data_IF_189124167776
#
_entry.id   IF_189124167776
#
_cell.length_a   1.000
_cell.length_b   1.000
_cell.length_c   1.000
_cell.angle_alpha   90.00
_cell.angle_beta   90.00
_cell.angle_gamma   90.00
#
_symmetry.space_group_name_H-M   'P 1'
#
loop_
_entity.id
_entity.type
_entity.pdbx_description
1 polymer ?
#
# COMPACT_ATOMS: atom_id res chain seq x y z
N UNK A 1 -3.32 -21.45 43.23
CA UNK A 1 -3.49 -20.16 42.93
C UNK A 1 -2.65 -20.50 41.53
N UNK A 2 -3.29 -20.84 40.23
CA UNK A 2 -3.13 -20.67 38.95
C UNK A 2 -2.49 -19.98 38.60
N UNK A 3 -1.63 -18.74 38.45
CA UNK A 3 -1.21 -17.61 37.89
C UNK A 3 -1.56 -17.78 36.11
N UNK A 4 -3.00 -17.30 35.68
CA UNK A 4 -3.01 -17.33 33.86
C UNK A 4 -1.52 -16.85 33.64
N UNK A 5 -1.22 -17.07 33.09
CA UNK A 5 -0.09 -16.55 32.07
C UNK A 5 -0.63 -16.07 30.71
N UNK A 6 -1.16 -14.67 30.14
CA UNK A 6 -1.76 -14.13 29.05
C UNK A 6 -0.79 -14.71 27.89
N UNK A 7 -1.45 -14.78 26.88
CA UNK A 7 -0.30 -15.29 25.34
C UNK A 7 0.45 -14.24 25.04
N UNK A 8 1.75 -13.76 25.19
CA UNK A 8 2.25 -12.86 24.56
C UNK A 8 1.70 -13.11 23.00
N UNK A 9 1.35 -11.83 22.87
CA UNK A 9 1.25 -11.15 21.41
C UNK A 9 2.55 -11.69 20.75
N UNK A 10 2.61 -12.12 19.73
CA UNK A 10 3.44 -11.89 18.62
C UNK A 10 3.87 -10.93 18.41
N UNK A 11 5.49 -10.67 18.84
CA UNK A 11 6.09 -9.44 18.52
C UNK A 11 6.23 -8.51 16.98
N UNK A 12 5.75 -7.99 16.51
CA UNK A 12 5.40 -7.69 15.10
C UNK A 12 7.11 -7.56 14.81
N UNK A 13 7.14 -8.17 13.39
CA UNK A 13 8.32 -8.57 12.66
C UNK A 13 9.29 -7.04 12.73
N UNK A 14 10.65 -7.10 13.18
CA UNK A 14 11.30 -5.81 12.91
C UNK A 14 11.25 -5.02 11.68
N UNK A 15 11.06 -3.61 11.62
CA UNK A 15 11.17 -3.18 11.08
C UNK A 15 11.51 -1.84 10.65
N UNK A 16 12.56 -1.80 9.86
CA UNK A 16 13.76 -0.59 9.39
C UNK A 16 12.75 0.82 9.29
N UNK A 17 13.13 1.73 9.99
CA UNK A 17 12.29 2.77 9.90
C UNK A 17 13.29 3.78 9.40
N UNK A 18 13.09 4.67 8.22
CA UNK A 18 14.07 5.52 7.69
C UNK A 18 12.76 6.69 7.45
N UNK A 19 13.92 7.91 7.12
CA UNK A 19 13.15 9.17 6.86
C UNK A 19 13.62 9.48 5.78
N UNK A 20 13.20 10.70 5.07
CA UNK A 20 13.96 11.64 3.93
C UNK A 20 13.15 12.76 4.03
N UNK A 21 13.44 13.91 2.95
CA UNK A 21 13.02 14.66 2.32
C UNK A 21 12.96 15.28 1.16
N UNK A 22 12.05 16.18 0.39
CA UNK A 22 12.07 16.11 -0.99
C UNK A 22 12.33 17.62 -0.95
N UNK A 23 13.30 17.91 -1.01
CA UNK A 23 13.62 19.63 -1.38
C UNK A 23 13.25 20.30 -2.40
N UNK A 24 12.48 21.10 -2.69
CA UNK A 24 12.12 21.66 -3.59
C UNK A 24 12.68 23.03 -3.19
N UNK A 25 12.66 23.80 -5.04
CA UNK A 25 13.12 25.12 -5.03
C UNK A 25 12.19 25.83 -6.54
N UNK A 26 11.86 26.97 -6.28
CA UNK A 26 11.04 27.47 -7.58
C UNK A 26 11.88 27.97 -8.41
N UNK A 27 11.88 28.03 -9.54
CA UNK A 27 13.06 28.71 -10.68
C UNK A 27 12.02 28.98 -11.71
N UNK A 28 12.71 29.86 -12.49
CA UNK A 28 12.03 30.86 -13.69
C UNK A 28 11.65 29.71 -14.89
N UNK A 29 12.65 28.62 -14.59
CA UNK A 29 12.06 27.22 -15.40
C UNK A 29 10.91 26.49 -14.95
N UNK A 30 10.19 26.48 -13.75
CA UNK A 30 9.59 25.61 -12.60
C UNK A 30 10.26 25.21 -11.66
N UNK A 31 9.38 24.25 -11.35
CA UNK A 31 9.80 23.66 -9.64
C UNK A 31 10.82 22.75 -10.24
N UNK A 32 12.07 22.64 -9.70
CA UNK A 32 13.14 21.29 -9.14
C UNK A 32 13.03 20.74 -7.84
N UNK A 33 13.41 19.30 -7.44
CA UNK A 33 13.67 19.02 -6.77
C UNK A 33 15.26 18.47 -6.55
N UNK A 34 15.51 17.80 -5.76
CA UNK A 34 17.20 17.27 -5.28
C UNK A 34 16.59 15.73 -5.15
N UNK A 35 17.91 15.16 -6.01
CA UNK A 35 18.18 13.71 -6.33
C UNK A 35 19.42 13.99 -5.93
N UNK A 36 20.18 12.33 -5.43
CA UNK A 36 21.04 12.19 -4.86
C UNK A 36 21.61 10.52 -5.46
N UNK A 37 23.28 10.78 -5.89
CA UNK A 37 23.47 9.27 -6.35
C UNK A 37 24.53 8.92 -5.47
N UNK A 38 23.84 7.52 -5.39
CA UNK A 38 24.43 6.66 -4.12
C UNK A 38 25.40 6.10 -4.74
N UNK A 39 26.94 6.01 -4.23
CA UNK A 39 28.20 5.12 -4.41
C UNK A 39 28.12 3.90 -4.48
N UNK A 40 27.41 3.45 -3.49
CA UNK A 40 27.53 2.27 -2.78
C UNK A 40 26.52 1.37 -3.60
N UNK A 41 25.66 1.99 -3.64
CA UNK A 41 24.12 1.61 -4.04
C UNK A 41 23.75 1.53 -5.41
N UNK A 42 24.68 2.30 -6.47
CA UNK A 42 24.79 2.75 -8.04
C UNK A 42 23.51 3.11 -8.24
N UNK A 43 22.42 3.71 -7.27
CA UNK A 43 21.13 4.42 -7.59
C UNK A 43 20.87 5.35 -7.60
N UNK A 44 20.20 6.27 -7.91
CA UNK A 44 19.53 7.60 -8.10
C UNK A 44 18.75 7.75 -6.75
N UNK A 45 18.08 8.19 -5.93
CA UNK A 45 17.10 8.29 -5.16
C UNK A 45 16.97 9.63 -4.32
N UNK A 46 16.32 9.85 -3.59
CA UNK A 46 15.68 11.03 -2.59
C UNK A 46 16.61 10.80 -1.52
N UNK A 47 16.77 11.85 -0.98
CA UNK A 47 17.73 11.43 0.12
C UNK A 47 17.45 12.06 1.74
N UNK A 48 17.82 10.19 1.87
CA UNK A 48 16.88 9.25 2.90
C UNK A 48 17.67 8.59 3.59
N UNK A 49 17.47 8.45 5.08
CA UNK A 49 18.67 7.43 5.56
C UNK A 49 17.82 6.96 6.61
N UNK A 50 18.46 6.41 8.18
CA UNK A 50 17.87 5.03 8.64
C UNK A 50 17.50 6.06 10.06
N UNK A 51 16.16 6.05 10.53
CA UNK A 51 16.11 6.81 12.10
C UNK A 51 17.10 6.00 12.95
N UNK A 52 17.83 6.66 13.75
CA UNK A 52 18.44 6.59 15.23
C UNK A 52 18.08 6.45 16.41
N UNK A 53 18.12 5.33 17.49
CA UNK A 53 17.47 5.47 18.66
C UNK A 53 16.99 7.01 19.35
N UNK A 54 16.46 7.23 19.65
CA UNK A 54 15.96 8.59 20.49
C UNK A 54 15.22 9.13 19.33
N UNK A 55 15.87 9.03 18.21
CA UNK A 55 15.64 9.98 16.95
C UNK A 55 13.54 9.87 16.45
N UNK A 56 12.98 11.17 16.32
CA UNK A 56 11.70 11.53 15.39
C UNK A 56 12.01 10.76 14.09
N UNK A 57 10.99 10.55 13.37
CA UNK A 57 11.51 10.65 12.03
C UNK A 57 11.45 12.02 11.46
N UNK A 58 11.26 12.95 11.38
CA UNK A 58 11.59 14.68 11.49
C UNK A 58 12.57 14.75 11.41
N UNK A 59 13.14 14.58 12.82
CA UNK A 59 14.94 15.23 12.98
C UNK A 59 15.76 14.36 12.14
N UNK A 60 15.25 13.15 11.90
CA UNK A 60 16.02 12.52 11.01
C UNK A 60 15.87 12.67 9.62
N UNK A 61 15.04 12.88 9.38
CA UNK A 61 14.45 13.67 7.54
C UNK A 61 15.45 14.48 7.38
N UNK A 62 15.51 15.67 8.55
CA UNK A 62 16.24 16.77 8.72
C UNK A 62 17.84 16.69 8.50
N UNK A 63 18.29 15.63 9.43
CA UNK A 63 19.81 15.57 9.82
C UNK A 63 19.95 14.81 8.33
N UNK A 64 19.22 13.29 7.55
CA UNK A 64 19.25 12.69 6.70
C UNK A 64 19.85 13.81 5.45
N UNK A 65 18.75 14.83 5.21
CA UNK A 65 19.23 15.98 3.94
C UNK A 65 20.48 16.49 4.26
N UNK A 66 20.65 16.78 5.12
CA UNK A 66 21.91 17.97 5.44
C UNK A 66 23.23 16.98 5.08
N UNK A 67 23.38 15.65 5.84
CA UNK A 67 24.22 15.19 5.52
C UNK A 67 24.35 14.56 4.13
N UNK A 68 23.36 14.44 3.29
CA UNK A 68 23.85 13.70 1.94
C UNK A 68 23.16 14.99 0.58
N UNK A 69 22.71 16.09 1.24
CA UNK A 69 22.85 17.42 0.38
C UNK A 69 23.90 18.62 0.44
N UNK A 70 24.40 18.52 1.45
CA UNK A 70 24.68 19.75 2.45
C UNK A 70 23.72 21.04 2.53
N UNK A 71 22.16 20.70 1.90
CA UNK A 71 21.69 21.73 2.42
C UNK A 71 21.13 21.71 4.12
N UNK A 72 20.96 23.04 4.75
CA UNK A 72 20.01 23.54 5.56
C UNK A 72 18.30 23.55 5.00
N UNK A 73 17.57 23.18 5.70
CA UNK A 73 16.54 23.28 5.57
C UNK A 73 15.25 23.33 6.39
N UNK A 74 14.08 24.19 6.03
CA UNK A 74 12.68 23.75 7.19
C UNK A 74 12.03 22.84 6.18
N UNK A 75 12.05 21.74 7.70
CA UNK A 75 10.75 20.80 7.15
C UNK A 75 9.14 21.22 7.09
N UNK A 76 8.62 21.15 5.82
CA UNK A 76 7.18 21.26 5.94
C UNK A 76 5.77 20.02 6.19
N UNK A 77 5.16 20.23 5.16
CA UNK A 77 4.52 19.06 5.34
C UNK A 77 4.94 17.76 4.69
N UNK A 78 4.14 16.68 5.63
CA UNK A 78 4.22 14.98 5.39
C UNK A 78 3.66 14.65 3.76
N UNK A 79 4.34 14.03 2.77
CA UNK A 79 4.10 13.78 1.37
C UNK A 79 3.71 12.54 1.48
N UNK A 80 3.89 11.51 2.36
CA UNK A 80 3.93 10.18 1.90
C UNK A 80 4.73 8.54 2.39
N UNK A 81 4.79 8.10 2.39
CA UNK A 81 5.24 6.68 3.12
C UNK A 81 5.84 6.01 1.68
N UNK A 82 6.63 5.46 1.77
CA UNK A 82 7.16 4.44 0.86
C UNK A 82 7.48 3.03 1.43
N UNK A 83 7.39 1.90 1.45
CA UNK A 83 7.50 0.57 2.29
C UNK A 83 8.14 -0.22 0.87
N UNK A 84 9.35 -0.96 1.20
CA UNK A 84 9.94 -2.33 0.50
C UNK A 84 10.65 -3.23 1.35
N UNK A 85 10.68 -3.78 0.87
CA UNK A 85 12.07 -5.23 1.60
C UNK A 85 13.33 -5.07 1.43
N UNK A 86 13.93 -4.78 2.75
CA UNK A 86 15.54 -4.01 2.30
C UNK A 86 15.89 -5.88 3.19
N UNK A 87 16.99 -6.34 1.89
CA UNK A 87 17.56 -7.87 2.95
C UNK A 87 16.37 -8.55 3.35
N UNK A 88 15.24 -8.53 2.83
CA UNK A 88 14.35 -9.41 3.39
C UNK A 88 13.71 -8.81 4.81
N UNK A 89 14.22 -7.70 5.32
CA UNK A 89 13.58 -7.35 6.54
C UNK A 89 12.45 -6.13 5.99
N UNK A 90 11.22 -5.52 6.23
CA UNK A 90 10.41 -4.45 5.93
C UNK A 90 11.11 -3.16 6.14
N UNK A 91 11.56 -2.20 5.24
CA UNK A 91 11.92 -1.13 5.26
C UNK A 91 10.55 0.10 5.19
N UNK A 92 10.34 0.67 5.92
CA UNK A 92 9.48 2.08 5.77
C UNK A 92 10.53 3.59 5.50
N UNK A 93 10.07 4.14 5.12
CA UNK A 93 10.45 5.57 4.66
C UNK A 93 9.15 6.66 4.42
N UNK A 94 9.44 7.22 5.11
CA UNK A 94 8.17 8.69 5.75
C UNK A 94 8.86 10.13 4.50
N UNK A 95 8.86 10.28 4.13
CA UNK A 95 9.12 11.68 3.15
C UNK A 95 8.06 12.76 3.44
N UNK A 96 8.93 14.00 3.62
CA UNK A 96 8.58 15.30 3.90
C UNK A 96 8.79 16.70 2.59
N UNK A 97 8.04 17.32 2.81
CA UNK A 97 8.11 18.52 1.58
C UNK A 97 9.60 19.62 2.37
N UNK A 98 10.70 20.06 1.78
CA UNK A 98 11.52 20.62 2.64
C UNK A 98 11.83 21.71 1.67
N UNK A 99 12.48 23.14 2.14
CA UNK A 99 12.24 24.11 1.69
C UNK A 99 14.02 24.58 2.25
N UNK A 100 14.66 25.15 0.73
CA UNK A 100 16.12 24.98 1.21
C UNK A 100 16.06 26.57 2.25
N UNK A 101 17.14 26.42 2.99
CA UNK A 101 17.07 27.86 3.98
C UNK A 101 18.53 28.05 3.68
N UNK A 102 19.75 27.35 3.81
CA UNK A 102 20.77 27.35 3.40
C UNK A 102 21.92 26.26 2.45
N UNK A 103 22.48 26.51 1.77
CA UNK A 103 23.15 25.16 0.79
C UNK A 103 24.48 25.68 0.91
N UNK A 104 25.08 24.52 2.00
CA UNK A 104 26.51 25.01 2.07
C UNK A 104 27.51 24.41 1.32
N UNK A 105 26.51 23.30 0.36
CA UNK A 105 27.20 22.46 -0.48
C UNK A 105 28.48 21.16 -0.08
N UNK A 106 28.39 21.20 1.23
CA UNK A 106 29.07 19.95 2.03
C UNK A 106 28.78 19.27 2.44
N UNK A 107 28.38 17.76 1.61
CA UNK A 107 27.49 16.31 1.60
C UNK A 107 28.90 15.57 2.49
N UNK A 108 28.24 14.70 2.20
CA UNK A 108 29.12 12.96 3.38
C UNK A 108 29.24 12.78 1.36
N UNK A 109 30.58 12.95 1.13
CA UNK A 109 31.79 12.35 -0.53
C UNK A 109 31.67 11.06 -0.22
N UNK A 110 31.86 9.99 1.23
CA UNK A 110 31.81 8.88 0.76
C UNK A 110 31.00 8.08 0.26
N UNK A 111 28.93 7.91 0.84
CA UNK A 111 28.61 7.81 0.29
C UNK A 111 27.78 8.53 -0.86
N UNK A 112 27.43 10.10 -1.13
CA UNK A 112 26.76 10.24 -1.98
C UNK A 112 27.76 10.87 -3.18
N UNK A 113 27.59 10.28 -4.59
CA UNK A 113 28.62 10.65 -5.46
C UNK A 113 27.92 11.82 -6.19
N UNK A 114 26.59 12.43 -6.28
CA UNK A 114 26.35 13.35 -6.68
C UNK A 114 25.15 13.99 -6.57
N UNK A 115 25.23 14.84 -6.06
CA UNK A 115 23.68 15.24 -5.83
C UNK A 115 23.02 16.77 -6.69
N UNK A 116 21.88 16.70 -7.66
CA UNK A 116 21.35 17.40 -8.30
C UNK A 116 20.13 17.94 -8.40
N UNK A 117 20.03 19.12 -9.13
CA UNK A 117 18.45 19.71 -8.95
C UNK A 117 18.01 19.58 -10.40
N UNK A 118 16.71 18.85 -10.40
CA UNK A 118 16.38 18.69 -11.67
C UNK A 118 14.95 18.95 -11.53
N UNK A 119 14.18 19.66 -12.62
CA UNK A 119 13.17 19.72 -12.49
C UNK A 119 12.03 18.18 -12.15
N UNK A 120 10.80 18.62 -11.88
CA UNK A 120 9.82 16.81 -11.05
C UNK A 120 10.02 16.26 -12.55
N UNK A 121 9.50 16.55 -13.90
CA UNK A 121 9.69 15.25 -14.51
C UNK A 121 11.29 14.91 -14.84
N UNK A 122 12.20 15.20 -15.19
CA UNK A 122 13.40 14.77 -15.17
C UNK A 122 13.94 14.00 -14.04
N UNK A 123 13.67 14.27 -12.62
CA UNK A 123 13.63 13.74 -11.55
C UNK A 123 13.33 12.35 -11.88
N UNK A 124 11.52 12.29 -11.83
CA UNK A 124 11.16 10.69 -11.65
C UNK A 124 11.78 10.07 -13.13
N UNK A 125 12.27 10.64 -14.00
CA UNK A 125 12.91 9.60 -15.05
C UNK A 125 14.10 9.18 -14.73
N UNK A 126 14.86 10.29 -13.84
CA UNK A 126 16.62 9.86 -12.96
C UNK A 126 16.35 9.24 -12.01
N UNK A 127 15.34 9.11 -11.06
CA UNK A 127 14.76 7.95 -9.94
C UNK A 127 15.24 6.52 -10.67
N UNK A 128 15.72 5.75 -9.33
CA UNK A 128 16.11 4.48 -9.95
C UNK A 128 14.76 3.64 -9.45
N UNK A 129 13.99 4.18 -8.32
CA UNK A 129 13.03 3.40 -7.62
C UNK A 129 11.64 3.84 -7.84
N UNK A 130 11.01 2.58 -7.98
CA UNK A 130 9.25 3.00 -8.68
C UNK A 130 8.53 3.52 -7.88
N UNK A 131 8.93 3.52 -6.97
CA UNK A 131 8.18 4.10 -5.18
C UNK A 131 8.74 5.24 -5.18
N UNK A 132 9.38 5.78 -5.52
CA UNK A 132 10.23 7.08 -5.17
C UNK A 132 9.63 8.03 -6.59
N UNK A 133 9.54 7.24 -7.36
CA UNK A 133 8.88 7.65 -9.15
C UNK A 133 7.29 8.07 -8.96
N UNK A 134 6.41 7.25 -8.00
CA UNK A 134 5.39 7.77 -7.76
C UNK A 134 5.09 8.42 -6.73
N UNK A 135 5.79 8.63 -5.61
CA UNK A 135 5.33 10.13 -5.07
C UNK A 135 6.12 11.23 -5.38
N UNK A 136 6.77 11.01 -6.07
CA UNK A 136 7.67 12.34 -7.04
C UNK A 136 6.41 12.67 -8.29
N UNK A 137 5.41 12.05 -8.59
CA UNK A 137 4.29 12.00 -9.70
C UNK A 137 3.31 12.60 -9.01
N UNK A 138 2.64 12.26 -7.66
CA UNK A 138 1.91 12.56 -7.28
C UNK A 138 1.86 14.45 -6.75
N UNK A 139 2.71 14.52 -6.12
CA UNK A 139 3.43 15.80 -6.18
C UNK A 139 3.14 16.84 -7.20
N UNK A 140 3.34 16.51 -8.55
CA UNK A 140 3.59 17.01 -9.40
C UNK A 140 2.22 17.26 -10.16
N UNK A 141 1.09 16.68 -9.51
CA UNK A 141 -0.24 16.47 -10.06
C UNK A 141 -1.00 17.43 -8.86
N UNK A 142 -0.62 17.58 -6.96
CA UNK A 142 -1.10 18.55 -6.44
C UNK A 142 -0.72 19.68 -6.97
N UNK A 143 0.59 19.78 -7.37
CA UNK A 143 0.70 20.93 -7.55
C UNK A 143 0.39 21.86 -9.08
N UNK A 144 -0.29 21.27 -9.78
CA UNK A 144 -0.39 21.64 -11.41
C UNK A 144 -2.47 22.45 -10.49
N UNK A 145 -2.34 21.98 -9.65
CA UNK A 145 -3.97 22.15 -8.75
C UNK A 145 -4.00 23.01 -8.25
N UNK A 146 -2.82 23.91 -7.88
CA UNK A 146 -3.06 24.68 -6.87
C UNK A 146 -3.02 26.94 -7.58
N UNK A 147 -3.95 27.09 -7.32
CA UNK A 147 -4.22 28.66 -8.01
C UNK A 147 -2.58 29.18 -8.28
N UNK A 148 -2.66 29.23 -9.56
CA UNK A 148 -1.09 29.61 -10.24
C UNK A 148 -2.07 31.35 -10.48
N UNK A 149 -1.65 32.33 -9.33
CA UNK A 149 -1.89 33.93 -9.85
C UNK A 149 -1.47 34.10 -10.99
N UNK A 150 -2.87 34.66 -11.43
CA UNK A 150 -3.34 34.98 -13.09
C UNK A 150 -2.32 35.21 -14.06
N UNK A 151 -2.53 34.09 -15.09
CA UNK A 151 -1.74 34.46 -16.68
C UNK A 151 -3.10 33.68 -17.44
N UNK A 152 -2.97 34.31 -18.72
CA UNK A 152 -4.34 34.64 -19.35
C UNK A 152 -4.71 33.41 -20.38
N UNK A 153 -5.59 33.08 -20.54
CA UNK A 153 -6.52 32.28 -21.27
C UNK A 153 -6.04 31.84 -22.25
N UNK A 154 -5.60 30.39 -22.66
CA UNK A 154 -5.50 29.74 -23.59
C UNK A 154 -6.39 28.72 -24.04
N UNK A 155 -6.94 28.68 -24.88
CA UNK A 155 -7.98 28.37 -25.24
C UNK A 155 -7.96 26.43 -24.83
N UNK A 156 -8.68 25.64 -24.29
CA UNK A 156 -8.41 24.12 -24.38
C UNK A 156 -9.59 23.55 -25.71
N UNK A 157 -8.81 22.49 -26.06
CA UNK A 157 -9.77 21.98 -27.28
C UNK A 157 -10.85 20.70 -26.64
N UNK A 158 -11.83 20.88 -27.11
CA UNK A 158 -12.85 19.85 -26.35
C UNK A 158 -12.49 18.82 -25.99
N UNK A 159 -13.35 17.62 -25.40
CA UNK A 159 -13.14 16.89 -24.84
C UNK A 159 -13.52 15.82 -26.04
N UNK A 160 -12.94 15.07 -26.85
CA UNK A 160 -13.87 13.57 -27.50
C UNK A 160 -14.77 12.81 -26.84
N UNK A 161 -16.10 12.90 -26.65
CA UNK A 161 -17.06 11.95 -26.50
C UNK A 161 -16.28 10.65 -26.54
N UNK A 162 -16.33 9.93 -25.26
CA UNK A 162 -16.08 8.54 -24.98
C UNK A 162 -17.57 8.34 -24.30
N UNK A 163 -18.05 7.29 -25.12
CA UNK A 163 -19.24 6.71 -25.13
C UNK A 163 -19.65 6.19 -23.52
N UNK A 164 -20.41 6.76 -22.54
CA UNK A 164 -20.64 5.78 -21.39
C UNK A 164 -20.54 4.55 -21.53
N UNK A 165 -19.72 3.66 -21.65
CA UNK A 165 -19.46 2.04 -20.86
C UNK A 165 -20.24 2.23 -19.37
N UNK A 166 -21.78 1.88 -19.26
CA UNK A 166 -22.22 1.53 -18.18
C UNK A 166 -21.66 0.37 -17.52
N UNK A 167 -20.46 0.50 -16.37
CA UNK A 167 -20.61 -0.39 -15.63
C UNK A 167 -21.69 -0.86 -14.67
N UNK A 168 -22.06 -2.34 -14.77
CA UNK A 168 -23.01 -2.99 -13.80
C UNK A 168 -21.88 -2.56 -12.42
N UNK A 169 -22.54 -1.67 -12.18
CA UNK A 169 -21.97 -1.05 -10.22
C UNK A 169 -22.82 -2.21 -9.27
N UNK A 170 -21.87 -3.22 -8.64
CA UNK A 170 -22.24 -4.03 -7.70
C UNK A 170 -23.02 -3.04 -6.57
N UNK A 171 -23.81 -4.02 -5.84
CA UNK A 171 -24.37 -3.18 -4.76
C UNK A 171 -22.76 -2.95 -3.42
N UNK A 172 -22.13 -3.03 -3.66
CA UNK A 172 -21.21 -2.67 -2.62
C UNK A 172 -20.55 -1.65 -3.37
N UNK A 173 -20.86 -1.07 -4.22
CA UNK A 173 -19.96 0.41 -5.10
C UNK A 173 -20.95 1.03 -4.59
N UNK A 174 -22.63 0.84 -4.94
CA UNK A 174 -23.42 1.87 -4.35
C UNK A 174 -23.35 2.12 -2.97
N UNK A 175 -22.75 1.07 -2.36
CA UNK A 175 -22.59 1.54 -0.75
C UNK A 175 -21.55 2.41 -0.58
N UNK A 176 -20.13 2.31 -1.25
CA UNK A 176 -19.31 2.64 -0.78
C UNK A 176 -18.98 4.37 -1.73
N UNK A 177 -19.90 4.57 -2.48
CA UNK A 177 -20.44 5.93 -3.43
C UNK A 177 -21.53 6.69 -2.05
N UNK A 178 -22.58 5.65 -1.64
CA UNK A 178 -23.67 6.46 -0.65
C UNK A 178 -22.83 7.21 0.66
N UNK A 179 -21.86 6.37 1.31
CA UNK A 179 -20.90 6.53 2.19
C UNK A 179 -20.02 7.44 1.86
N UNK A 180 -19.09 7.39 0.85
CA UNK A 180 -18.21 8.65 0.46
C UNK A 180 -19.21 10.33 0.49
N UNK A 181 -20.50 10.28 -0.19
CA UNK A 181 -21.06 11.68 -0.70
C UNK A 181 -21.67 12.00 1.12
N UNK A 182 -21.86 11.23 1.63
CA UNK A 182 -22.34 11.41 3.16
C UNK A 182 -21.65 12.14 4.05
N UNK A 183 -20.15 11.08 4.07
CA UNK A 183 -19.04 12.02 4.71
C UNK A 183 -18.37 13.44 4.49
N UNK A 184 -18.60 13.33 2.58
CA UNK A 184 -18.21 14.29 2.08
C UNK A 184 -19.24 15.71 2.47
N UNK A 185 -20.65 15.40 2.33
CA UNK A 185 -21.73 16.51 2.67
C UNK A 185 -21.16 16.79 4.06
N UNK A 186 -21.54 15.93 4.90
CA UNK A 186 -21.39 16.18 6.62
C UNK A 186 -19.89 16.73 6.40
N UNK A 187 -18.87 16.60 6.38
CA UNK A 187 -17.39 17.79 6.56
C UNK A 187 -17.57 18.83 5.55
N UNK A 188 -18.55 19.04 4.72
CA UNK A 188 -18.80 20.36 3.57
C UNK A 188 -19.52 21.40 4.97
N UNK A 189 -20.32 21.18 5.73
CA UNK A 189 -21.27 21.79 6.74
C UNK A 189 -19.86 22.08 7.64
N UNK A 190 -19.22 21.20 8.53
CA UNK A 190 -18.28 21.00 9.50
C UNK A 190 -16.93 22.38 9.03
N UNK A 191 -16.60 22.22 7.58
CA UNK A 191 -15.93 23.31 7.05
C UNK A 191 -16.67 24.91 6.86
N UNK A 192 -18.11 24.88 6.68
CA UNK A 192 -18.77 26.15 6.95
C UNK A 192 -18.78 26.80 8.07
N UNK A 193 -18.66 25.68 9.44
CA UNK A 193 -18.59 26.50 10.51
C UNK A 193 -17.37 26.85 11.10
N UNK A 194 -16.24 26.35 10.57
CA UNK A 194 -14.71 26.91 10.44
C UNK A 194 -14.45 28.19 9.84
N UNK A 195 -15.04 27.88 8.91
CA UNK A 195 -15.00 29.28 7.71
C UNK A 195 -15.72 30.60 8.70
N UNK A 196 -16.75 30.38 9.01
CA UNK A 196 -17.84 31.96 9.78
C UNK A 196 -16.79 31.84 11.01
N UNK A 197 -16.66 30.92 11.89
CA UNK A 197 -15.44 31.66 12.75
C UNK A 197 -14.41 32.10 12.84
N UNK A 198 -13.78 32.42 11.39
CA UNK A 198 -12.61 32.60 10.93
C UNK A 198 -12.76 33.82 10.29
N UNK A 199 -13.52 34.56 10.37
CA UNK A 199 -14.25 35.55 9.10
C UNK A 199 -13.20 36.90 9.77
N UNK A 200 -12.18 37.28 8.57
CA UNK A 200 -11.13 38.22 8.85
C UNK A 200 -10.35 38.24 8.89
N UNK A 201 -9.29 36.54 8.83
CA UNK A 201 -8.40 36.19 8.66
C UNK A 201 -7.90 36.10 7.29
N UNK A 202 -6.76 35.76 6.83
CA UNK A 202 -6.33 35.34 5.58
C UNK A 202 -6.27 33.89 5.77
N UNK A 203 -7.08 33.38 5.07
CA UNK A 203 -7.54 31.75 5.23
C UNK A 203 -7.09 30.86 4.07
N UNK A 204 -6.16 30.94 3.41
CA UNK A 204 -5.32 29.59 2.26
C UNK A 204 -5.92 28.58 2.55
N UNK A 205 -6.08 27.93 3.50
CA UNK A 205 -6.51 26.67 3.70
C UNK A 205 -7.74 26.62 3.27
N UNK A 206 -9.07 27.54 3.25
CA UNK A 206 -10.50 27.62 3.41
C UNK A 206 -10.60 27.11 1.80
N UNK A 207 -10.07 28.36 0.81
CA UNK A 207 -10.17 27.63 -0.48
C UNK A 207 -9.44 25.94 -1.08
N UNK A 208 -8.47 25.69 -0.75
CA UNK A 208 -7.87 24.60 -1.05
C UNK A 208 -8.85 23.11 -0.76
N UNK A 209 -9.10 23.47 0.61
CA UNK A 209 -10.24 22.46 1.17
C UNK A 209 -11.52 22.51 0.25
N UNK A 210 -12.19 23.51 0.04
CA UNK A 210 -13.49 23.54 -0.93
C UNK A 210 -12.84 23.26 -2.52
N UNK A 211 -11.94 23.05 -2.96
CA UNK A 211 -11.12 22.48 -3.96
C UNK A 211 -11.10 21.07 -3.98
N UNK A 212 -10.80 20.63 -2.96
CA UNK A 212 -10.98 19.26 -2.77
C UNK A 212 -11.96 18.68 -2.17
N UNK A 213 -13.03 19.02 -1.88
CA UNK A 213 -14.65 18.80 -1.30
C UNK A 213 -15.14 18.73 -2.85
N UNK A 214 -14.84 19.81 -3.70
CA UNK A 214 -15.54 19.83 -5.44
C UNK A 214 -14.52 18.84 -5.88
N UNK A 215 -13.21 18.27 -5.89
CA UNK A 215 -12.72 16.93 -6.73
C UNK A 215 -13.41 15.76 -6.28
N UNK A 216 -13.76 15.65 -4.80
CA UNK A 216 -14.87 14.59 -4.85
C UNK A 216 -15.77 14.20 -5.32
N UNK A 217 -16.49 15.77 -6.01
CA UNK A 217 -17.64 15.32 -6.49
C UNK A 217 -17.39 14.84 -8.12
N UNK A 218 -16.56 15.50 -8.29
CA UNK A 218 -15.65 15.07 -9.70
C UNK A 218 -15.61 13.26 -9.65
N UNK A 219 -14.90 12.77 -8.56
CA UNK A 219 -14.49 11.29 -8.41
C UNK A 219 -15.95 10.21 -8.14
N UNK A 220 -16.88 10.95 -7.36
CA UNK A 220 -18.15 10.60 -7.38
C UNK A 220 -18.86 10.15 -8.70
N UNK A 221 -18.49 11.18 -9.78
CA UNK A 221 -19.43 11.38 -11.10
C UNK A 221 -19.00 10.27 -12.27
N UNK A 222 -17.31 10.08 -12.03
CA UNK A 222 -16.87 9.12 -12.32
C UNK A 222 -16.40 7.50 -11.89
N UNK A 223 -17.26 7.25 -10.66
CA UNK A 223 -17.39 6.33 -10.07
C UNK A 223 -15.79 5.96 -9.89
N UNK A 224 -14.83 6.88 -9.21
CA UNK A 224 -13.50 6.60 -8.61
C UNK A 224 -14.03 6.71 -7.15
N UNK A 225 -14.29 5.87 -6.52
CA UNK A 225 -14.34 6.01 -4.68
C UNK A 225 -13.20 6.19 -4.62
N UNK A 226 -11.80 5.37 -4.41
CA UNK A 226 -10.79 5.78 -4.19
C UNK A 226 -10.10 7.04 -4.16
N UNK A 227 -10.13 7.72 -5.35
CA UNK A 227 -9.86 9.06 -5.66
C UNK A 227 -10.71 10.31 -4.86
N UNK A 228 -12.02 10.21 -4.48
CA UNK A 228 -13.08 10.68 -3.63
C UNK A 228 -12.51 10.54 -2.21
N UNK A 229 -12.39 9.01 -1.65
CA UNK A 229 -11.39 9.28 -0.31
C UNK A 229 -10.24 10.15 0.02
N UNK A 230 -9.37 9.89 -1.35
CA UNK A 230 -7.88 10.87 -1.10
C UNK A 230 -8.39 12.31 -1.48
N UNK A 231 -9.28 12.45 -2.38
CA UNK A 231 -9.81 14.40 -1.83
C UNK A 231 -10.57 14.86 -0.85
N UNK A 232 -11.19 13.77 -0.03
CA UNK A 232 -12.06 14.00 1.16
C UNK A 232 -11.16 14.33 2.75
N UNK A 233 -10.25 13.22 2.40
CA UNK A 233 -9.04 12.96 3.54
C UNK A 233 -7.83 14.43 3.35
N UNK A 234 -7.88 14.35 2.04
CA UNK A 234 -6.62 16.36 1.78
C UNK A 234 -7.35 17.25 2.42
N UNK A 235 -8.92 17.30 1.73
CA UNK A 235 -9.59 18.66 2.69
C UNK A 235 -9.78 18.52 3.71
N UNK A 236 -10.22 16.97 4.35
CA UNK A 236 -9.83 17.59 5.98
C UNK A 236 -8.93 18.13 6.51
N UNK A 237 -7.67 17.33 6.00
CA UNK A 237 -5.93 18.11 6.33
C UNK A 237 -5.96 19.57 6.49
N UNK A 238 -6.78 20.22 4.77
CA UNK A 238 -6.37 21.60 4.77
C UNK A 238 -7.38 22.72 6.81
N UNK A 239 -8.69 21.71 6.90
CA UNK A 239 -9.36 22.33 7.62
C UNK A 239 -8.73 22.53 8.53
N UNK A 240 -7.86 21.74 8.94
CA UNK A 240 -6.74 21.63 10.36
C UNK A 240 -6.42 22.73 11.07
N UNK A 241 -5.83 23.62 9.95
CA UNK A 241 -5.27 24.74 9.58
C UNK A 241 -6.66 26.25 10.18
N UNK A 242 -7.54 25.61 10.05
CA UNK A 242 -8.79 26.44 10.76
C UNK A 242 -8.83 26.34 12.13
N UNK A 243 -8.77 25.44 12.43
CA UNK A 243 -8.52 24.90 14.14
C UNK A 243 -8.33 25.56 15.24
N UNK A 244 -8.72 26.09 16.54
CA UNK A 244 -8.23 26.24 17.32
C UNK A 244 -7.45 25.57 18.51
N UNK A 245 -6.92 25.65 19.52
CA UNK A 245 -5.49 25.38 19.83
C UNK A 245 -6.36 24.13 20.96
N UNK A 246 -8.12 24.17 20.99
CA UNK A 246 -8.07 23.46 22.22
C UNK A 246 -9.05 22.67 20.83
N UNK A 247 -9.09 22.53 19.80
CA UNK A 247 -10.02 21.81 18.34
C UNK A 247 -8.91 21.02 17.97
N UNK A 248 -7.41 21.48 17.96
CA UNK A 248 -6.09 21.00 17.96
C UNK A 248 -5.85 19.21 18.78
N UNK A 249 -5.88 19.84 19.81
CA UNK A 249 -5.77 19.32 21.11
C UNK A 249 -6.70 17.98 21.19
N UNK A 250 -8.13 17.98 20.41
CA UNK A 250 -9.05 17.08 20.85
C UNK A 250 -8.72 15.98 19.91
N UNK A 251 -8.40 16.63 18.75
CA UNK A 251 -8.40 15.85 17.57
C UNK A 251 -7.07 15.14 17.40
N UNK A 252 -6.07 15.43 18.51
CA UNK A 252 -4.52 14.34 18.23
C UNK A 252 -4.86 13.53 19.33
N UNK A 253 -5.75 13.92 20.53
CA UNK A 253 -6.20 12.79 21.06
C UNK A 253 -7.04 11.62 20.58
N UNK A 254 -7.95 12.21 20.06
CA UNK A 254 -8.38 11.02 18.91
C UNK A 254 -8.10 10.67 17.91
N UNK A 255 -6.61 10.91 17.15
CA UNK A 255 -5.46 10.45 16.16
C UNK A 255 -4.43 9.36 17.23
N UNK A 256 -4.50 9.58 18.38
CA UNK A 256 -3.84 8.40 19.32
C UNK A 256 -4.40 7.10 19.79
N UNK A 257 -5.52 7.70 20.13
CA UNK A 257 -6.42 6.36 19.98
C UNK A 257 -6.30 5.52 19.05
N UNK A 258 -6.61 5.95 17.71
CA UNK A 258 -6.68 5.65 16.52
C UNK A 258 -5.26 5.02 16.10
N UNK A 259 -4.31 5.64 16.63
CA UNK A 259 -2.94 5.16 16.45
C UNK A 259 -2.67 3.95 17.04
N UNK A 260 -3.39 3.44 18.43
CA UNK A 260 -3.09 2.01 18.61
C UNK A 260 -3.95 0.94 18.41
N UNK A 261 -4.82 1.38 17.07
CA UNK A 261 -5.26 0.08 16.41
C UNK A 261 -4.46 0.01 15.00
N UNK A 262 -3.28 0.51 15.09
CA UNK A 262 -2.78 0.76 13.40
C UNK A 262 -1.42 0.00 13.35
N UNK A 263 -1.03 -0.26 12.74
CA UNK A 263 0.51 -0.96 12.34
C UNK A 263 1.36 -0.27 13.19
N UNK A 264 2.15 -0.90 14.63
CA UNK A 264 2.71 -0.75 15.10
C UNK A 264 4.30 0.69 14.78
N UNK A 265 4.83 0.79 13.94
CA UNK A 265 5.46 1.74 13.47
C UNK A 265 4.72 3.15 12.97
N UNK A 266 3.62 2.88 12.15
CA UNK A 266 2.51 4.20 12.12
C UNK A 266 2.19 4.65 13.86
N UNK A 267 1.53 3.65 14.24
CA UNK A 267 0.87 4.56 15.76
C UNK A 267 2.10 4.92 16.21
N UNK A 268 3.71 4.45 16.15
CA UNK A 268 4.64 5.37 17.36
C UNK A 268 5.06 6.59 16.18
N UNK A 269 4.92 6.59 14.78
CA UNK A 269 5.10 7.83 13.89
C UNK A 269 4.16 8.81 14.33
N UNK A 270 2.60 8.51 14.95
CA UNK A 270 1.63 9.57 15.28
C UNK A 270 2.22 9.95 16.42
N UNK A 271 2.24 8.85 17.64
CA UNK A 271 2.69 8.97 18.68
C UNK A 271 3.74 10.17 18.53
N UNK A 272 4.70 10.09 18.05
CA UNK A 272 6.06 11.29 17.77
C UNK A 272 6.02 12.60 17.56
N UNK A 273 4.51 12.59 16.26
CA UNK A 273 4.18 13.80 15.80
C UNK A 273 3.59 14.31 16.86
N UNK A 274 2.24 13.73 17.66
CA UNK A 274 1.61 14.27 18.86
C UNK A 274 2.45 14.46 19.84
N UNK A 275 3.35 13.82 20.33
CA UNK A 275 3.97 13.70 22.02
C UNK A 275 4.39 15.07 22.25
N UNK A 276 4.51 16.33 21.35
CA UNK A 276 4.92 17.38 21.15
C UNK A 276 3.77 18.20 22.67
N UNK A 277 4.28 18.83 23.41
CA UNK A 277 3.92 19.39 24.69
C UNK A 277 2.34 20.04 24.16
N UNK A 278 1.67 20.14 24.85
CA UNK A 278 -0.26 21.50 24.04
C UNK A 278 0.05 22.08 23.83
N UNK A 279 0.86 22.47 24.27
CA UNK A 279 1.81 24.50 24.11
C UNK A 279 2.28 24.28 22.90
N UNK A 280 2.90 23.40 22.25
CA UNK A 280 3.75 23.21 21.09
C UNK A 280 3.10 22.60 19.93
N UNK A 281 1.46 22.48 19.95
CA UNK A 281 1.00 21.08 18.98
C UNK A 281 0.44 22.47 18.03
N UNK A 282 1.14 22.16 16.96
CA UNK A 282 0.85 23.01 15.71
C UNK A 282 0.03 22.38 14.98
N UNK A 283 -1.03 22.73 13.79
CA UNK A 283 -1.68 22.29 12.55
C UNK A 283 -1.21 21.36 11.94
N UNK A 284 0.55 21.20 11.66
CA UNK A 284 1.21 20.58 10.55
C UNK A 284 1.08 19.39 11.17
N UNK A 285 1.73 19.78 12.62
CA UNK A 285 1.80 17.73 13.11
C UNK A 285 0.57 17.11 13.42
N UNK A 286 -0.57 18.11 13.81
CA UNK A 286 -1.80 17.27 13.12
C UNK A 286 -2.51 16.63 12.16
N UNK A 287 -2.37 17.34 11.10
CA UNK A 287 -2.41 17.19 9.94
C UNK A 287 -1.27 15.89 9.32
N UNK A 288 -0.45 15.85 9.75
CA UNK A 288 0.88 14.83 9.28
C UNK A 288 0.17 13.48 9.73
N UNK A 289 -0.01 13.40 11.54
CA UNK A 289 -0.84 12.46 11.71
C UNK A 289 -1.95 11.88 11.37
N UNK A 290 -2.64 13.48 10.87
CA UNK A 290 -3.88 12.62 9.61
C UNK A 290 -3.25 11.87 8.73
N UNK A 291 -2.64 12.18 7.67
CA UNK A 291 -2.24 11.86 6.68
C UNK A 291 -1.14 10.05 6.48
N UNK A 292 -0.65 9.96 7.92
CA UNK A 292 0.00 8.91 8.61
C UNK A 292 -1.62 7.59 8.12
N UNK A 293 -2.73 7.95 9.30
CA UNK A 293 -3.55 7.27 9.31
C UNK A 293 -4.31 6.98 8.43
N UNK A 294 -4.30 8.24 7.59
CA UNK A 294 -5.55 8.32 6.42
C UNK A 294 -5.49 7.37 4.94
N UNK A 295 -3.41 7.45 4.88
CA UNK A 295 -2.59 6.47 4.38
C UNK A 295 -2.89 4.77 4.74
N UNK A 296 -2.99 4.34 6.19
CA UNK A 296 -3.37 3.25 6.25
C UNK A 296 -4.81 2.86 6.19
N UNK A 297 -5.54 3.47 6.29
CA UNK A 297 -7.06 3.34 6.10
C UNK A 297 -6.87 3.31 4.38
N UNK A 298 -6.11 4.44 3.90
CA UNK A 298 -6.29 3.81 1.90
C UNK A 298 -5.81 2.50 1.96
N UNK A 299 -4.78 2.16 2.11
CA UNK A 299 -3.86 1.36 1.70
C UNK A 299 -4.87 -0.18 2.34
N UNK A 300 -5.57 -0.29 3.09
CA UNK A 300 -6.08 -1.09 4.06
C UNK A 300 -7.54 -1.13 2.94
N UNK A 301 -8.29 -0.61 2.65
CA UNK A 301 -9.61 -0.60 1.52
C UNK A 301 -8.93 -0.76 0.44
N UNK A 302 -7.84 -0.81 -0.37
CA UNK A 302 -7.29 -0.97 -1.45
C UNK A 302 -6.86 -2.19 -1.66
N UNK A 303 -6.07 -3.37 -0.54
CA UNK A 303 -6.10 -4.23 0.05
C UNK A 303 -7.07 -5.30 -0.03
N UNK A 304 -8.57 -4.70 0.91
CA UNK A 304 -9.79 -5.38 0.64
C UNK A 304 -10.24 -5.28 -0.66
N UNK A 305 -10.17 -4.26 -1.55
CA UNK A 305 -10.91 -4.48 -2.92
C UNK A 305 -9.90 -5.72 -3.63
N UNK A 306 -8.65 -5.79 -3.69
CA UNK A 306 -7.45 -6.84 -4.46
C UNK A 306 -8.16 -7.75 -4.12
N UNK A 307 -8.13 -8.40 -2.64
CA UNK A 307 -8.39 -9.64 -2.28
C UNK A 307 -9.53 -9.97 -2.31
N UNK A 308 -11.11 -9.40 -2.95
CA UNK A 308 -12.40 -9.63 -3.27
C UNK A 308 -11.84 -9.68 -4.65
N UNK A 309 -11.39 -9.09 -5.89
CA UNK A 309 -11.34 -9.38 -7.45
C UNK A 309 -10.48 -10.82 -7.05
N UNK A 310 -9.70 -11.18 -6.39
CA UNK A 310 -8.48 -12.48 -6.66
C UNK A 310 -9.55 -13.33 -5.99
N UNK A 311 -9.98 -12.81 -5.43
CA UNK A 311 -11.46 -14.13 -4.48
C UNK A 311 -12.69 -14.65 -5.83
N UNK A 312 -12.82 -13.30 -6.55
CA UNK A 312 -13.84 -14.00 -7.40
C UNK A 312 -13.19 -14.59 -8.79
N UNK A 313 -11.64 -14.34 -9.16
CA UNK A 313 -11.25 -14.81 -10.25
C UNK A 313 -10.98 -16.21 -9.77
N UNK A 314 -10.68 -16.77 -8.31
CA UNK A 314 -9.98 -18.00 -7.72
C UNK A 314 -11.28 -19.06 -8.04
N UNK A 315 -12.78 -18.18 -7.61
CA UNK A 315 -14.45 -18.49 -7.74
C UNK A 315 -15.03 -18.83 -9.31
N UNK A 316 -14.32 -18.01 -10.20
CA UNK A 316 -14.67 -18.60 -11.32
C UNK A 316 -13.55 -19.71 -11.82
N UNK A 317 -12.63 -19.58 -11.72
CA UNK A 317 -11.77 -20.81 -12.13
C UNK A 317 -12.47 -22.19 -11.68
N UNK A 318 -12.82 -21.82 -10.43
CA UNK A 318 -13.02 -23.09 -9.71
C UNK A 318 -14.44 -23.65 -10.58
N UNK A 319 -15.53 -22.22 -10.87
CA UNK A 319 -16.90 -22.95 -11.63
C UNK A 319 -16.26 -23.01 -13.14
N UNK A 320 -15.21 -22.82 -13.74
CA UNK A 320 -15.33 -23.32 -15.08
C UNK A 320 -14.62 -24.90 -14.57
N UNK A 321 -13.50 -25.21 -13.70
CA UNK A 321 -12.87 -26.42 -14.14
C UNK A 321 -14.26 -27.53 -13.17
N UNK A 322 -15.39 -27.08 -12.50
CA UNK A 322 -16.53 -27.90 -12.35
C UNK A 322 -16.73 -28.17 -13.36
N UNK A 323 -17.70 -27.23 -14.40
CA UNK A 323 -18.04 -27.14 -15.83
C UNK A 323 -17.55 -28.31 -16.47
N UNK A 324 -16.12 -27.81 -16.60
CA UNK A 324 -15.52 -28.60 -17.91
C UNK A 324 -15.03 -30.61 -17.03
N UNK A 325 -15.35 -30.54 -15.84
CA UNK A 325 -14.90 -31.85 -15.30
C UNK A 325 -16.60 -32.77 -15.57
N UNK A 326 -18.12 -31.74 -15.19
CA UNK A 326 -18.64 -32.64 -14.82
C UNK A 326 -19.39 -33.46 -16.50
N UNK A 327 -19.07 -33.24 -17.63
CA UNK A 327 -19.30 -34.46 -18.77
C UNK A 327 -18.70 -35.64 -18.69
N UNK A 328 -17.48 -35.53 -17.85
CA UNK A 328 -16.61 -36.88 -17.60
C UNK A 328 -17.24 -37.67 -16.04
N UNK A 329 -18.44 -37.03 -15.26
CA UNK A 329 -18.94 -37.96 -14.00
C UNK A 329 -19.73 -38.73 -14.86
N UNK A 330 -19.82 -38.89 -15.72
CA UNK A 330 -20.97 -39.40 -16.36
C UNK A 330 -20.18 -40.69 -17.74
N UNK A 331 -18.98 -40.74 -17.77
CA UNK A 331 -18.07 -41.65 -18.22
C UNK A 331 -17.59 -42.58 -17.86
N UNK A 332 -17.26 -43.62 -17.67
CA UNK A 332 -16.21 -44.95 -16.98
C UNK A 332 -15.12 -44.92 -17.75
N UNK A 333 -13.95 -44.80 -17.36
CA UNK A 333 -12.42 -45.33 -17.57
C UNK A 333 -11.42 -44.34 -17.12
N UNK A 334 -10.31 -44.45 -17.51
CA UNK A 334 -8.86 -43.89 -17.11
C UNK A 334 -9.00 -42.49 -17.46
N UNK A 335 -9.86 -42.10 -18.44
CA UNK A 335 -9.85 -40.28 -18.90
C UNK A 335 -10.68 -39.81 -17.99
N UNK A 336 -11.69 -39.91 -17.66
CA UNK A 336 -12.32 -39.62 -16.56
C UNK A 336 -12.03 -39.48 -15.26
N UNK A 337 -10.92 -40.82 -14.46
CA UNK A 337 -10.60 -40.99 -13.74
C UNK A 337 -9.33 -39.63 -13.60
N UNK A 338 -8.95 -39.06 -14.37
CA UNK A 338 -7.86 -38.55 -14.87
C UNK A 338 -8.20 -36.77 -14.61
N UNK A 339 -9.54 -36.74 -15.42
CA UNK A 339 -10.00 -35.03 -15.26
C UNK A 339 -10.38 -34.43 -14.07
N UNK A 340 -11.05 -35.75 -12.96
CA UNK A 340 -11.30 -35.81 -11.78
C UNK A 340 -10.60 -35.36 -10.66
N UNK A 341 -9.13 -36.24 -10.91
CA UNK A 341 -7.96 -35.70 -10.29
C UNK A 341 -7.57 -34.50 -10.39
N UNK A 342 -7.57 -33.68 -11.14
CA UNK A 342 -7.05 -32.70 -11.85
C UNK A 342 -8.16 -31.54 -11.23
N UNK A 343 -9.21 -32.10 -11.33
CA UNK A 343 -10.62 -31.24 -10.92
C UNK A 343 -10.49 -30.88 -9.08
N UNK A 344 -10.14 -32.13 -8.56
CA UNK A 344 -9.97 -31.71 -7.24
C UNK A 344 -8.73 -31.51 -6.44
N UNK A 345 -7.70 -31.77 -7.21
CA UNK A 345 -6.60 -31.01 -7.14
C UNK A 345 -6.56 -29.39 -7.36
N UNK A 346 -7.11 -28.80 -8.32
CA UNK A 346 -7.08 -27.39 -8.75
C UNK A 346 -8.35 -26.69 -7.32
N UNK A 347 -9.29 -28.01 -7.45
CA UNK A 347 -10.07 -27.35 -6.06
C UNK A 347 -9.30 -27.19 -4.57
N UNK A 348 -8.46 -28.20 -4.25
CA UNK A 348 -7.98 -28.07 -3.02
C UNK A 348 -6.80 -26.80 -3.06
N UNK A 349 -6.29 -26.86 -4.39
CA UNK A 349 -4.98 -25.24 -4.48
C UNK A 349 -5.78 -24.48 -4.41
N UNK A 350 -7.13 -23.55 -5.19
CA UNK A 350 -8.24 -22.93 -4.78
C UNK A 350 -8.06 -22.67 -3.61
N UNK A 351 -8.93 -23.43 -2.71
CA UNK A 351 -9.14 -23.40 -1.62
C UNK A 351 -8.36 -22.51 -0.75
N UNK A 352 -7.03 -23.56 -0.30
CA UNK A 352 -6.11 -22.93 0.33
C UNK A 352 -5.15 -21.69 -0.16
N UNK A 353 -5.30 -21.48 -1.52
CA UNK A 353 -5.13 -19.65 -2.09
C UNK A 353 -6.09 -19.01 -1.56
N UNK A 354 -7.74 -19.24 -1.46
CA UNK A 354 -8.48 -18.23 -0.90
C UNK A 354 -8.60 -18.42 0.46
N UNK A 355 -8.06 -19.34 1.67
CA UNK A 355 -7.76 -19.56 2.71
C UNK A 355 -6.30 -18.34 2.99
N UNK A 356 -5.20 -18.67 2.36
CA UNK A 356 -4.23 -18.01 2.40
C UNK A 356 -4.34 -16.34 2.63
N UNK A 357 -5.44 -16.05 1.56
CA UNK A 357 -5.94 -14.95 1.33
C UNK A 357 -6.57 -13.87 2.29
N UNK A 358 -7.47 -14.95 2.52
CA UNK A 358 -8.18 -14.72 4.18
C UNK A 358 -7.54 -14.46 5.16
N UNK A 359 -6.39 -15.24 5.71
CA UNK A 359 -5.24 -14.94 6.84
C UNK A 359 -4.46 -14.19 6.70
N UNK A 360 -3.87 -13.58 5.33
CA UNK A 360 -2.71 -12.72 5.53
C UNK A 360 -3.69 -11.60 4.89
N UNK A 361 -4.79 -11.31 4.97
CA UNK A 361 -5.37 -9.98 5.34
C UNK A 361 -4.56 -8.93 6.24
N UNK A 362 -3.85 -9.50 7.54
CA UNK A 362 -3.59 -8.48 8.43
C UNK A 362 -2.21 -8.17 7.58
N UNK A 363 -1.35 -8.67 6.83
CA UNK A 363 -0.23 -8.56 6.37
C UNK A 363 -0.48 -7.02 5.17
N UNK A 364 1.19 -6.50 5.37
CA UNK A 364 1.10 -5.09 4.76
C UNK A 364 1.25 -4.99 3.39
N UNK A 365 1.42 -6.84 2.89
CA UNK A 365 1.92 -7.04 1.65
C UNK A 365 0.31 -6.64 0.94
N UNK A 366 0.41 -5.99 -0.59
CA UNK A 366 -1.18 -6.03 -1.26
C UNK A 366 -0.75 -7.52 -2.02
N UNK A 367 -2.02 -8.23 -1.80
CA UNK A 367 -1.66 -9.45 -2.90
C UNK A 367 -1.46 -9.84 -4.36
N UNK A 368 -0.52 -10.42 -4.89
CA UNK A 368 -0.43 -9.92 -6.34
C UNK A 368 -0.77 -11.30 -6.72
N UNK A 369 -2.14 -11.19 -7.88
CA UNK A 369 -2.72 -12.25 -9.10
C UNK A 369 -1.84 -13.38 -9.18
N UNK A 370 -0.07 -13.05 -9.66
CA UNK A 370 0.29 -14.40 -10.13
C UNK A 370 0.76 -14.77 -9.14
N UNK A 371 1.29 -14.35 -7.98
CA UNK A 371 1.51 -15.11 -6.59
C UNK A 371 -0.09 -16.19 -6.33
N UNK A 372 -0.66 -15.38 -6.19
CA UNK A 372 -1.86 -16.36 -5.86
C UNK A 372 -2.12 -17.11 -6.68
N UNK A 373 -2.35 -17.27 -8.04
CA UNK A 373 -2.35 -18.10 -9.09
C UNK A 373 -1.72 -19.43 -9.80
N UNK A 374 -0.51 -18.69 -9.10
CA UNK A 374 0.85 -19.76 -9.10
C UNK A 374 0.63 -21.15 -8.40
N UNK A 375 0.15 -21.23 -7.18
CA UNK A 375 -0.13 -22.21 -6.70
C UNK A 375 -1.09 -23.26 -7.02
N UNK A 376 -2.37 -22.66 -7.81
CA UNK A 376 -3.37 -23.78 -7.97
C UNK A 376 -3.13 -24.18 -9.48
N UNK A 377 -2.10 -23.70 -10.21
CA UNK A 377 -1.37 -24.15 -11.75
C UNK A 377 -0.63 -25.48 -10.83
N UNK A 378 0.11 -25.47 -9.67
CA UNK A 378 1.08 -26.58 -9.22
C UNK A 378 0.32 -27.45 -8.21
N UNK A 379 -0.69 -27.15 -7.83
CA UNK A 379 -1.69 -28.11 -6.96
C UNK A 379 -2.20 -29.16 -8.04
N UNK A 380 -2.58 -28.71 -9.12
CA UNK A 380 -3.44 -29.26 -10.28
C UNK A 380 -2.42 -30.25 -10.81
N UNK A 381 -0.88 -29.83 -10.89
CA UNK A 381 0.44 -30.64 -11.38
C UNK A 381 0.85 -32.09 -9.97
N UNK A 382 0.33 -30.98 -9.40
CA UNK A 382 1.03 -32.38 -7.46
C UNK A 382 -0.02 -33.44 -7.51
N UNK A 383 -1.41 -32.59 -7.64
CA UNK A 383 -2.31 -34.11 -7.74
C UNK A 383 -2.21 -35.13 -8.71
N UNK A 384 -1.93 -34.96 -10.04
CA UNK A 384 -1.48 -35.38 -10.60
C UNK A 384 -0.49 -36.64 -10.32
N UNK A 385 0.80 -36.19 -10.12
CA UNK A 385 1.89 -36.79 -9.53
C UNK A 385 1.55 -37.52 -8.12
N UNK A 386 0.22 -37.02 -7.23
CA UNK A 386 -0.10 -38.06 -6.28
C UNK A 386 -0.98 -38.93 -6.58
N UNK A 387 -1.31 -38.91 -7.82
CA UNK A 387 -2.19 -40.15 -8.48
C UNK A 387 -1.37 -41.37 -9.27
N UNK A 388 -0.25 -40.88 -9.43
CA UNK A 388 0.56 -41.82 -10.24
C UNK A 388 1.11 -42.38 -9.15
N UNK A 389 1.76 -41.67 -7.96
CA UNK A 389 2.46 -42.76 -7.22
C UNK A 389 0.97 -43.59 -6.16
N UNK A 390 0.00 -43.13 -6.25
CA UNK A 390 -0.84 -43.96 -5.29
C UNK A 390 -1.34 -45.45 -6.14
N UNK A 391 -1.24 -45.36 -7.64
CA UNK A 391 -1.54 -46.50 -9.20
C UNK A 391 0.13 -47.27 -8.91
N UNK A 392 1.44 -46.62 -8.80
CA UNK A 392 2.38 -47.32 -8.58
C UNK A 392 2.36 -48.30 -6.97
N UNK A 393 2.13 -47.49 -5.90
CA UNK A 393 2.04 -48.36 -5.21
C UNK A 393 0.76 -49.24 -5.09
N UNK A 394 -0.61 -48.79 -5.34
CA UNK A 394 -1.53 -50.31 -5.54
C UNK A 394 -0.99 -51.19 -6.07
N UNK A 395 -0.25 -50.94 -7.45
CA UNK A 395 0.49 -52.47 -8.35
C UNK A 395 1.45 -52.73 -7.38
N UNK A 396 2.73 -52.35 -7.12
CA UNK A 396 3.40 -53.17 -5.86
C UNK A 396 2.28 -53.85 -4.68
N UNK A 397 1.24 -53.19 -4.28
CA UNK A 397 0.74 -53.95 -3.02
C UNK A 397 0.13 -55.27 -4.23
N UNK A 398 -1.04 -55.05 -4.63
CA UNK A 398 -2.17 -55.76 -4.64
C UNK A 398 -1.86 -56.55 -5.95
N UNK A 399 -0.64 -56.14 -7.14
CA UNK A 399 -0.26 -56.74 -8.47
C UNK A 399 -1.69 -56.84 -8.92
N UNK A 400 -2.79 -56.39 -8.70
CA UNK A 400 -3.37 -55.64 -9.90
C UNK A 400 -4.11 -54.24 -9.67
N UNK A 401 -4.46 -53.37 -10.54
CA UNK A 401 -5.53 -52.13 -10.49
C UNK A 401 -6.72 -52.51 -10.12
N UNK A 402 -6.78 -52.97 -8.65
CA UNK A 402 -8.19 -53.25 -8.63
C UNK A 402 -9.26 -52.41 -8.09
N UNK A 403 -10.53 -52.42 -7.80
CA UNK A 403 -11.32 -51.47 -7.70
C UNK A 403 -10.97 -50.46 -6.54
N UNK A 404 -10.76 -49.37 -6.95
CA UNK A 404 -10.40 -48.26 -5.93
C UNK A 404 -11.69 -47.68 -5.70
N UNK A 405 -11.59 -47.72 -4.52
CA UNK A 405 -12.28 -46.72 -3.86
C UNK A 405 -12.16 -45.13 -4.34
N UNK A 406 -13.54 -44.76 -5.53
CA UNK A 406 -13.00 -43.36 -6.17
C UNK A 406 -12.95 -42.38 -5.13
N UNK A 407 -13.56 -42.47 -4.39
CA UNK A 407 -13.41 -41.40 -2.71
C UNK A 407 -12.50 -41.13 -2.15
N UNK A 408 -11.71 -42.29 -2.17
CA UNK A 408 -9.98 -41.64 -1.75
C UNK A 408 -9.11 -41.42 -2.85
N UNK A 409 -9.11 -41.39 -3.87
CA UNK A 409 -8.23 -41.27 -4.38
C UNK A 409 -8.61 -39.84 -5.05
N UNK A 410 -9.83 -39.37 -4.88
CA UNK A 410 -10.13 -37.79 -5.03
C UNK A 410 -9.96 -37.01 -3.77
N UNK A 411 -9.83 -37.96 -2.46
CA UNK A 411 -9.24 -37.31 -1.19
C UNK A 411 -8.34 -36.72 -1.34
N UNK A 412 -6.94 -37.99 -2.12
CA UNK A 412 -6.02 -37.89 -2.19
C UNK A 412 -5.25 -36.04 -2.81
N UNK A 413 -6.11 -36.47 -3.79
CA UNK A 413 -5.94 -35.38 -4.68
C UNK A 413 -6.19 -33.96 -4.51
N UNK A 414 -7.22 -34.00 -3.40
CA UNK A 414 -7.71 -32.69 -2.76
C UNK A 414 -6.42 -32.35 -1.87
N UNK A 415 -6.00 -33.20 -1.45
CA UNK A 415 -4.90 -32.96 -0.34
C UNK A 415 -3.52 -32.82 -0.66
N UNK A 416 -3.38 -33.57 -2.16
CA UNK A 416 -2.13 -32.75 -2.74
C UNK A 416 -2.40 -31.67 -3.24
N UNK A 417 -3.43 -30.95 -3.81
CA UNK A 417 -3.53 -29.94 -4.07
C UNK A 417 -3.23 -28.84 -3.29
N UNK A 418 -3.85 -29.12 -1.77
CA UNK A 418 -3.22 -28.06 -0.88
C UNK A 418 -1.94 -28.03 -0.38
N UNK A 419 -1.35 -29.35 -0.11
CA UNK A 419 -0.02 -29.75 0.12
C UNK A 419 1.37 -29.09 -0.54
N UNK A 420 0.86 -28.77 -1.81
CA UNK A 420 1.68 -28.61 -2.84
C UNK A 420 1.63 -27.18 -2.94
N UNK A 421 1.09 -26.49 -2.91
CA UNK A 421 0.67 -24.79 -1.91
C UNK A 421 1.98 -24.62 -0.38
N UNK A 422 1.90 -25.89 0.42
CA UNK A 422 2.80 -25.64 1.48
C UNK A 422 4.12 -25.84 1.36
N UNK A 423 4.33 -27.11 0.62
CA UNK A 423 5.81 -27.34 0.09
C UNK A 423 6.21 -26.03 -0.58
N UNK A 424 5.76 -25.57 -1.81
CA UNK A 424 5.97 -24.52 -2.44
C UNK A 424 6.81 -23.29 -1.42
N UNK A 425 6.14 -22.81 -0.23
CA UNK A 425 6.31 -21.98 0.72
C UNK A 425 7.24 -22.10 1.62
N UNK A 426 7.07 -23.68 1.82
CA UNK A 426 8.45 -23.87 2.90
C UNK A 426 9.86 -24.38 1.76
N UNK A 427 10.37 -24.41 0.55
CA UNK A 427 11.12 -24.26 -0.33
C UNK A 427 11.73 -22.85 -0.91
N UNK A 428 10.49 -21.56 -0.70
CA UNK A 428 10.81 -20.68 -0.98
C UNK A 428 11.39 -19.71 -0.04
N UNK A 429 10.77 -20.19 1.24
CA UNK A 429 11.66 -19.42 2.55
C UNK A 429 12.74 -20.56 2.88
N UNK A 430 13.25 -21.76 2.61
CA UNK A 430 14.68 -22.35 2.75
C UNK A 430 15.12 -21.63 1.55
N UNK A 431 15.10 -21.98 0.95
CA UNK A 431 15.81 -20.87 -0.64
C UNK A 431 16.16 -19.66 0.09
N UNK A 432 15.57 -18.76 0.68
CA UNK A 432 15.53 -17.10 1.67
C UNK A 432 16.53 -17.55 2.54
N UNK A 433 16.53 -18.56 3.28
CA UNK A 433 17.25 -18.75 4.67
C UNK A 433 18.87 -19.42 4.08
N UNK A 434 18.82 -20.06 3.14
CA UNK A 434 20.23 -20.41 2.16
C UNK A 434 20.66 -19.36 1.61
N UNK A 435 20.51 -18.05 1.25
CA UNK A 435 21.07 -16.79 0.34
C UNK A 435 21.41 -16.31 1.56
N UNK A 436 20.63 -16.12 2.48
CA UNK A 436 21.21 -14.98 4.29
C UNK A 436 22.31 -15.68 4.34
N UNK A 437 22.53 -16.89 4.79
CA UNK A 437 23.62 -17.79 5.41
C UNK A 437 25.07 -17.53 4.05
N UNK A 438 24.92 -18.11 3.17
CA UNK A 438 25.85 -17.94 1.74
C UNK A 438 26.23 -16.20 1.83
N UNK A 439 25.68 -15.29 2.17
CA UNK A 439 25.87 -13.86 2.39
C UNK A 439 26.37 -13.51 3.48
N UNK A 440 26.73 -13.99 4.92
CA UNK A 440 26.79 -13.97 6.04
C UNK A 440 28.06 -14.86 6.63
N UNK A 441 28.59 -15.50 5.13
CA UNK A 441 29.90 -16.37 5.07
C UNK A 441 30.86 -15.79 4.34
#
# INVERSE_FOLDING_TARGET
MATSIAPIAPADPPVIKAAGGILQRTTPRGDEVMVVYRKRHQDWTLPRGKVKDGESFQEAAVREVLEETGCSCSIGNYLGTISYSDKGVPKVVLFWKMTVVDDKGARNQDEIGEAVWLQIPAAIERLTHPQEKALLSRMGIIQRHAPAEAAPKAQTPAPQSVAPQTPRSSSEDNRAHTRLLREAEAFRVELGFLERRNVGSDNPWAPAAHEQLNNVQRCLESNDIEGGWFCLHAAQRYAVFGMNQTELANRAYVLREEAMKISSWRGEAIDNLLAVGQSQLTAECVADAMALRNEDSTNQYYKTRVTGDQLRVLTMICGLAAAAAAPFLFLHGRIPMIAAVLFFGLLGATFCSAQSLILGRNESRIPNLFVTLTPVFFGAIASLAGYAIYEYMAFLTFGSSGDHHISGVLAIAFLCGCLGQKLLARMSNARKTQKVRSQSA
#
